data_IF_303007023818
#
_entry.id   IF_303007023818
#
_cell.length_a   1.000
_cell.length_b   1.000
_cell.length_c   1.000
_cell.angle_alpha   90.00
_cell.angle_beta   90.00
_cell.angle_gamma   90.00
#
_symmetry.space_group_name_H-M   'P 1'
#
loop_
_entity.id
_entity.type
_entity.pdbx_description
1 polymer ?
#
# COMPACT_ATOMS: atom_id res chain seq x y z
N UNK A 1 4.48 -6.43 -15.72
CA UNK A 1 5.72 -7.32 -14.74
C UNK A 1 4.90 -8.76 -14.38
N UNK A 2 3.72 -8.28 -13.18
CA UNK A 2 3.78 -9.47 -12.00
C UNK A 2 2.55 -10.22 -12.80
N UNK A 3 2.61 -10.46 -13.90
CA UNK A 3 1.52 -11.32 -15.22
C UNK A 3 2.78 -11.68 -16.19
N UNK A 4 4.27 -11.16 -16.15
CA UNK A 4 4.75 -11.74 -17.31
C UNK A 4 5.22 -12.97 -17.07
N UNK A 5 6.34 -13.36 -17.74
CA UNK A 5 7.13 -14.37 -17.92
C UNK A 5 8.83 -14.29 -16.90
N UNK A 6 9.01 -13.22 -16.88
CA UNK A 6 9.98 -12.66 -15.67
C UNK A 6 10.24 -13.82 -14.71
N UNK A 7 11.43 -14.14 -14.60
CA UNK A 7 11.65 -15.38 -13.11
C UNK A 7 10.98 -15.04 -12.06
N UNK A 8 10.86 -13.61 -11.78
CA UNK A 8 10.85 -12.71 -10.23
C UNK A 8 9.55 -12.92 -10.45
N UNK A 9 8.90 -12.52 -11.21
CA UNK A 9 7.30 -12.37 -11.32
C UNK A 9 6.39 -13.97 -11.26
N UNK A 10 7.31 -15.11 -11.99
CA UNK A 10 6.79 -16.06 -11.77
C UNK A 10 6.94 -16.83 -10.64
N UNK A 11 8.11 -16.60 -9.52
CA UNK A 11 8.60 -17.08 -8.60
C UNK A 11 7.86 -16.56 -7.59
N UNK A 12 6.99 -14.99 -7.68
CA UNK A 12 5.96 -14.56 -6.63
C UNK A 12 4.84 -15.17 -6.78
N UNK A 13 4.10 -14.96 -8.45
CA UNK A 13 3.04 -16.19 -8.51
C UNK A 13 2.92 -17.46 -8.30
N UNK A 14 3.82 -18.10 -7.84
CA UNK A 14 3.62 -19.46 -7.56
C UNK A 14 3.26 -19.51 -6.46
N UNK A 15 3.90 -18.57 -5.09
CA UNK A 15 3.41 -18.48 -3.64
C UNK A 15 2.52 -17.45 -3.30
N UNK A 16 2.03 -16.79 -4.66
CA UNK A 16 1.14 -15.44 -3.60
C UNK A 16 -0.34 -15.44 -4.32
N UNK A 17 -1.27 -15.06 -3.96
CA UNK A 17 -1.97 -14.71 -4.84
C UNK A 17 -2.39 -13.47 -4.96
N UNK A 18 -2.43 -12.23 -5.86
CA UNK A 18 -2.47 -10.87 -6.20
C UNK A 18 -3.41 -10.38 -6.72
N UNK A 19 -4.26 -9.77 -5.11
CA UNK A 19 -5.94 -9.15 -5.53
C UNK A 19 -5.61 -7.77 -5.99
N UNK A 20 -6.17 -7.35 -6.93
CA UNK A 20 -5.79 -6.19 -7.46
C UNK A 20 -7.43 -5.47 -8.20
N UNK A 21 -7.19 -4.23 -7.41
CA UNK A 21 -8.63 -3.62 -7.55
C UNK A 21 -7.97 -1.86 -8.20
N UNK A 22 -8.10 -1.91 -9.71
CA UNK A 22 -7.30 -0.99 -10.55
C UNK A 22 -8.04 0.69 -10.17
N UNK A 23 -9.20 0.99 -9.73
CA UNK A 23 -9.63 1.87 -9.51
C UNK A 23 -10.64 1.44 -8.17
N UNK A 24 -10.32 2.23 -7.39
CA UNK A 24 -10.88 2.18 -6.17
C UNK A 24 -12.66 3.17 -6.50
N UNK A 25 -12.39 4.42 -6.39
CA UNK A 25 -13.16 5.53 -6.33
C UNK A 25 -13.40 5.67 -8.24
N UNK A 26 -14.22 4.93 -8.32
CA UNK A 26 -14.72 4.72 -10.11
C UNK A 26 -15.70 6.29 -10.32
N UNK A 27 -16.56 6.26 -9.53
CA UNK A 27 -17.44 7.51 -9.61
C UNK A 27 -16.84 8.46 -9.83
N UNK A 28 -15.67 9.00 -8.78
CA UNK A 28 -14.78 10.30 -8.64
C UNK A 28 -14.21 10.50 -10.28
N UNK A 29 -13.37 9.18 -10.31
CA UNK A 29 -12.89 9.24 -11.69
C UNK A 29 -13.52 9.38 -13.19
N UNK A 30 -14.91 9.01 -13.05
CA UNK A 30 -15.11 9.14 -14.30
C UNK A 30 -15.98 11.06 -14.67
N UNK A 31 -15.99 11.49 -13.51
CA UNK A 31 -16.43 12.83 -13.54
C UNK A 31 -15.09 13.60 -12.98
N UNK A 32 -14.00 13.08 -13.57
CA UNK A 32 -12.45 13.62 -13.23
C UNK A 32 -12.33 14.75 -11.98
N UNK A 33 -13.16 13.89 -11.06
CA UNK A 33 -12.18 14.52 -9.15
C UNK A 33 -11.18 14.51 -8.77
N UNK A 34 -10.48 14.89 -8.06
CA UNK A 34 -9.10 14.52 -7.71
C UNK A 34 -8.92 13.45 -6.58
N UNK A 35 -9.67 13.01 -6.22
CA UNK A 35 -9.87 11.95 -5.30
C UNK A 35 -9.85 11.77 -3.92
N UNK A 36 -9.52 13.71 -3.56
CA UNK A 36 -9.28 14.25 -2.14
C UNK A 36 -10.97 15.03 -2.20
N UNK A 37 -11.03 14.87 -0.56
CA UNK A 37 -11.64 15.82 0.06
C UNK A 37 -12.97 15.50 -0.57
N UNK A 38 -13.76 14.16 -1.28
CA UNK A 38 -14.92 13.96 -1.54
C UNK A 38 -15.93 14.32 -0.65
N UNK A 39 -17.31 14.59 -1.18
CA UNK A 39 -18.79 14.94 -0.34
C UNK A 39 -19.28 13.83 -0.46
N UNK A 40 -20.13 12.99 0.36
CA UNK A 40 -20.01 13.56 1.43
C UNK A 40 -18.75 13.17 2.48
N UNK A 41 -17.99 12.27 2.17
CA UNK A 41 -17.03 11.71 2.78
C UNK A 41 -16.35 11.45 2.01
N UNK A 42 -14.61 11.26 2.35
CA UNK A 42 -13.44 10.87 1.90
C UNK A 42 -12.97 9.33 1.70
N UNK A 43 -12.63 8.66 -0.03
CA UNK A 43 -12.81 7.57 0.29
C UNK A 43 -11.37 7.28 1.48
N UNK A 44 -10.59 7.79 0.90
CA UNK A 44 -8.95 7.14 2.21
C UNK A 44 -9.86 7.77 3.77
N UNK A 45 -10.67 8.16 3.75
CA UNK A 45 -11.20 8.15 5.73
C UNK A 45 -12.79 7.27 6.01
N UNK A 46 -12.92 6.23 5.13
CA UNK A 46 -14.20 6.00 4.80
C UNK A 46 -14.17 4.42 5.73
N UNK A 47 -13.28 3.80 6.14
CA UNK A 47 -12.64 3.17 6.60
C UNK A 47 -12.79 2.84 7.93
N UNK A 48 -14.32 3.01 8.79
CA UNK A 48 -14.89 2.75 9.53
C UNK A 48 -15.44 1.65 10.33
N UNK A 49 -16.03 2.13 11.17
CA UNK A 49 -17.38 0.89 11.42
C UNK A 49 -18.74 0.90 10.62
N UNK A 50 -18.84 2.19 9.86
CA UNK A 50 -19.80 2.49 9.02
C UNK A 50 -19.75 3.07 7.78
N UNK A 51 -19.02 2.50 7.04
CA UNK A 51 -18.41 2.75 5.60
C UNK A 51 -19.36 2.89 4.82
N UNK A 52 -19.24 4.60 4.39
CA UNK A 52 -20.60 5.02 3.34
C UNK A 52 -20.22 4.41 1.54
N UNK A 53 -18.82 4.09 1.32
CA UNK A 53 -18.98 3.88 -0.10
C UNK A 53 -19.12 2.16 -0.17
N UNK A 54 -19.33 1.63 -1.20
CA UNK A 54 -19.84 0.09 -1.22
C UNK A 54 -18.59 -0.64 -1.75
N UNK A 55 -17.84 0.17 -2.65
CA UNK A 55 -16.13 -0.25 -2.65
C UNK A 55 -15.62 -0.46 -1.32
N UNK A 56 -15.57 0.81 -0.62
CA UNK A 56 -14.62 0.69 0.77
C UNK A 56 -15.18 -0.88 1.78
N UNK A 57 -17.03 -0.74 1.66
CA UNK A 57 -17.30 -1.78 2.31
C UNK A 57 -17.05 -2.99 1.63
N UNK A 58 -17.01 -3.06 0.43
CA UNK A 58 -16.51 -4.72 -0.21
C UNK A 58 -14.80 -4.84 0.13
N UNK A 59 -13.93 -4.35 -0.27
CA UNK A 59 -12.63 -4.13 0.24
C UNK A 59 -12.22 -4.78 1.74
N UNK A 60 -13.01 -3.65 2.81
CA UNK A 60 -12.95 -4.50 3.93
C UNK A 60 -13.48 -5.70 4.34
N UNK A 61 -14.65 -6.02 3.55
CA UNK A 61 -14.90 -7.43 3.58
C UNK A 61 -14.12 -8.41 3.34
N UNK A 62 -13.60 -8.32 2.10
CA UNK A 62 -12.18 -9.07 1.23
C UNK A 62 -11.04 -9.16 2.26
N UNK A 63 -10.71 -7.74 2.45
CA UNK A 63 -9.42 -8.05 3.51
C UNK A 63 -9.80 -8.73 4.84
N UNK A 64 -10.70 -8.46 5.65
CA UNK A 64 -11.03 -9.37 6.92
C UNK A 64 -11.38 -10.79 6.44
N UNK A 65 -11.93 -11.64 5.30
CA UNK A 65 -11.81 -12.96 4.71
C UNK A 65 -10.68 -13.73 4.48
N UNK A 66 -9.46 -12.34 3.81
CA UNK A 66 -8.20 -12.97 3.79
C UNK A 66 -7.29 -13.14 5.02
N UNK A 67 -7.62 -12.36 5.86
CA UNK A 67 -6.85 -12.35 7.04
C UNK A 67 -7.32 -13.30 7.91
N UNK A 68 -8.64 -13.62 8.23
CA UNK A 68 -8.98 -14.86 8.91
C UNK A 68 -9.19 -16.04 8.37
N UNK A 69 -8.92 -16.07 7.15
CA UNK A 69 -8.06 -17.40 6.20
C UNK A 69 -6.73 -17.71 6.46
N UNK A 70 -5.63 -16.47 7.01
CA UNK A 70 -4.35 -16.66 6.99
C UNK A 70 -3.90 -16.40 6.19
N UNK A 71 -4.47 -15.66 4.81
CA UNK A 71 -3.97 -15.62 3.22
C UNK A 71 -3.42 -14.29 3.09
N UNK A 72 -3.98 -13.09 3.61
CA UNK A 72 -3.34 -11.55 4.05
C UNK A 72 -2.04 -11.73 4.59
N UNK A 73 -1.45 -11.11 3.84
CA UNK A 73 0.41 -10.88 3.81
C UNK A 73 0.28 -9.40 4.18
N UNK A 74 -0.12 -8.96 2.95
CA UNK A 74 0.15 -7.59 2.81
C UNK A 74 -0.85 -6.24 2.00
N UNK A 75 -1.07 -5.00 2.53
CA UNK A 75 -1.88 -4.83 1.56
C UNK A 75 -1.27 -3.29 1.43
N UNK A 76 -1.34 -3.06 0.27
CA UNK A 76 -0.50 -1.87 -0.15
C UNK A 76 -1.65 -0.55 -1.06
N UNK A 77 -1.41 0.68 -0.47
CA UNK A 77 -2.48 1.62 -1.10
C UNK A 77 -2.02 2.53 -1.94
N UNK A 78 -2.43 2.75 -3.09
CA UNK A 78 -1.68 3.45 -4.09
C UNK A 78 -2.20 4.77 -4.44
N UNK A 79 -1.10 6.02 -4.20
CA UNK A 79 -1.98 7.30 -3.88
C UNK A 79 -1.19 8.24 -4.77
N UNK A 80 -1.53 9.62 -4.66
CA UNK A 80 -0.88 10.53 -5.32
C UNK A 80 -0.60 11.57 -4.69
N UNK A 81 0.46 12.29 -4.21
CA UNK A 81 0.71 13.26 -3.07
C UNK A 81 0.63 14.91 -4.01
N UNK A 82 0.81 15.49 -3.06
CA UNK A 82 0.54 17.19 -3.42
C UNK A 82 1.55 17.66 -5.09
N UNK A 83 0.77 18.24 -5.91
CA UNK A 83 2.60 19.03 -6.94
C UNK A 83 3.65 18.86 -6.78
N UNK A 84 3.68 18.71 -5.58
CA UNK A 84 5.54 19.36 -4.87
C UNK A 84 6.80 18.50 -4.37
N UNK A 85 5.83 16.98 -4.86
CA UNK A 85 6.54 16.06 -4.74
C UNK A 85 6.85 15.40 -5.22
N UNK A 86 8.37 15.13 -5.72
CA UNK A 86 9.00 15.14 -6.95
C UNK A 86 9.92 13.56 -7.03
N UNK A 87 9.29 12.65 -5.72
CA UNK A 87 9.63 11.53 -5.66
C UNK A 87 9.06 10.43 -4.94
N UNK A 88 8.85 9.35 -5.07
CA UNK A 88 7.83 8.21 -4.72
C UNK A 88 8.16 8.60 -3.15
N UNK A 89 7.22 8.43 -2.70
CA UNK A 89 7.49 7.73 -0.65
C UNK A 89 6.38 7.33 -0.50
N UNK A 90 7.13 6.48 1.12
CA UNK A 90 5.47 5.72 1.93
C UNK A 90 5.27 6.52 2.80
N UNK A 91 3.81 6.36 3.09
CA UNK A 91 3.55 6.54 4.37
C UNK A 91 3.41 5.94 5.57
N UNK A 92 3.89 5.42 6.18
CA UNK A 92 3.57 4.96 7.43
C UNK A 92 3.10 4.53 8.60
N UNK A 93 2.37 3.66 9.32
CA UNK A 93 1.43 3.36 10.90
C UNK A 93 2.23 4.57 11.62
N UNK A 94 1.32 5.43 12.30
CA UNK A 94 1.96 5.61 13.60
C UNK A 94 2.29 5.06 14.28
N UNK A 95 3.32 5.41 15.29
CA UNK A 95 3.47 4.54 16.61
C UNK A 95 2.32 3.65 17.51
N UNK A 96 1.27 4.41 17.50
CA UNK A 96 0.16 3.75 18.12
C UNK A 96 -0.44 2.19 17.85
N UNK A 97 0.30 2.40 15.87
CA UNK A 97 -0.18 1.23 15.84
C UNK A 97 1.12 -0.03 15.29
N UNK A 98 2.30 0.04 15.95
CA UNK A 98 3.11 -0.09 15.92
C UNK A 98 3.22 -0.96 17.17
N UNK A 99 3.57 -2.85 16.78
CA UNK A 99 4.64 -3.34 17.98
C UNK A 99 6.11 -3.44 17.10
N UNK A 100 6.83 -3.90 17.92
CA UNK A 100 8.09 -4.72 17.38
C UNK A 100 8.06 -5.32 16.41
N UNK A 101 7.22 -6.31 15.92
CA UNK A 101 7.34 -7.40 14.85
C UNK A 101 7.05 -6.38 13.38
N UNK A 102 5.14 -5.55 13.91
CA UNK A 102 5.07 -4.73 13.00
C UNK A 102 5.73 -3.83 12.07
N UNK A 103 6.92 -2.97 13.24
CA UNK A 103 8.04 -2.40 12.98
C UNK A 103 8.65 -2.76 11.54
N UNK A 104 9.18 -4.19 12.49
CA UNK A 104 10.60 -4.98 11.69
C UNK A 104 9.91 -5.07 10.09
N UNK A 105 8.91 -5.97 10.52
CA UNK A 105 8.06 -6.06 9.05
C UNK A 105 8.12 -4.84 7.84
N UNK A 106 7.53 -4.01 8.26
CA UNK A 106 7.18 -2.61 7.49
C UNK A 106 8.85 -1.84 6.85
N UNK A 107 9.83 -1.91 7.66
CA UNK A 107 11.36 -1.54 7.60
C UNK A 107 11.97 -2.48 6.48
N UNK A 108 11.90 -4.03 6.66
CA UNK A 108 11.86 -4.61 5.48
C UNK A 108 11.43 -4.58 4.37
N UNK A 109 9.77 -4.06 4.69
CA UNK A 109 9.10 -3.89 2.92
C UNK A 109 9.52 -3.23 2.53
N UNK A 110 10.29 -1.88 3.11
CA UNK A 110 10.76 -0.41 2.86
C UNK A 110 12.07 -0.60 2.25
N UNK A 111 12.90 -1.50 3.10
CA UNK A 111 13.99 -1.66 2.77
C UNK A 111 14.05 -2.12 1.14
N UNK A 112 13.53 -4.17 0.87
CA UNK A 112 13.29 -4.08 -0.31
C UNK A 112 12.71 -3.05 -1.26
N UNK A 113 11.75 -2.59 -0.91
CA UNK A 113 11.17 -1.21 -2.03
C UNK A 113 12.50 -0.10 -2.57
N UNK A 114 13.18 0.15 -1.67
CA UNK A 114 14.68 1.20 -1.88
C UNK A 114 15.61 0.43 -3.14
N UNK A 115 15.75 -0.90 -2.90
CA UNK A 115 16.63 -1.95 -3.24
C UNK A 115 16.03 -1.81 -5.13
N UNK A 116 15.14 -1.80 -5.53
CA UNK A 116 14.23 -1.98 -6.70
C UNK A 116 13.53 -0.42 -7.18
N UNK A 117 13.31 0.40 -6.13
CA UNK A 117 12.69 1.40 -6.84
C UNK A 117 13.86 2.46 -7.17
N UNK A 118 14.43 2.65 -8.06
CA UNK A 118 15.66 3.62 -8.81
C UNK A 118 14.81 4.46 -9.65
N UNK A 119 16.20 4.95 -10.34
CA UNK A 119 15.40 5.75 -11.50
C UNK A 119 14.19 5.41 -12.66
N UNK A 120 13.67 6.11 -13.47
CA UNK A 120 13.64 7.83 -12.98
C UNK A 120 13.07 8.60 -11.80
N UNK A 121 12.41 7.43 -11.08
CA UNK A 121 11.17 8.60 -9.84
C UNK A 121 11.68 7.25 -8.63
N UNK A 122 13.42 7.58 -8.07
CA UNK A 122 14.04 7.10 -6.92
C UNK A 122 12.66 7.33 -5.77
N UNK A 123 12.73 5.69 -5.47
CA UNK A 123 12.09 5.94 -3.83
C UNK A 123 12.64 7.39 -3.09
N UNK A 124 12.03 8.47 -2.10
CA UNK A 124 12.46 9.00 -1.40
C UNK A 124 13.10 8.13 0.05
N UNK A 125 14.09 8.61 1.24
CA UNK A 125 14.30 8.39 2.17
C UNK A 125 13.14 8.28 3.17
N UNK A 126 13.04 9.51 2.94
CA UNK A 126 11.83 10.03 3.77
C UNK A 126 10.41 9.24 4.17
N UNK A 127 9.94 8.85 5.28
CA UNK A 127 8.24 7.89 5.22
C UNK A 127 7.70 8.90 6.35
N UNK A 128 6.69 10.03 6.30
CA UNK A 128 6.12 10.11 6.90
C UNK A 128 5.11 9.49 7.57
N UNK A 129 4.56 9.82 8.92
CA UNK A 129 3.44 8.92 9.11
C UNK A 129 1.94 9.58 9.26
N UNK A 130 0.95 8.89 9.39
CA UNK A 130 -0.73 9.45 9.27
C UNK A 130 -0.74 9.27 10.69
N UNK A 131 -0.41 9.55 11.43
CA UNK A 131 -1.13 9.76 12.72
C UNK A 131 -2.22 10.96 12.87
N UNK A 132 -2.18 11.04 14.52
CA UNK A 132 -3.00 11.87 14.75
C UNK A 132 -2.85 13.45 14.43
N UNK A 133 -1.27 13.67 14.11
CA UNK A 133 -0.88 15.00 14.07
C UNK A 133 -1.50 15.39 12.28
N UNK A 134 -1.58 14.14 11.90
CA UNK A 134 -1.76 14.25 10.43
C UNK A 134 -3.38 14.36 9.47
N UNK A 135 -4.27 13.74 10.24
CA UNK A 135 -5.75 13.62 10.01
C UNK A 135 -6.33 13.45 11.45
N UNK A 136 -7.24 13.89 11.93
CA UNK A 136 -8.70 13.83 12.83
C UNK A 136 -8.85 12.38 12.70
N UNK A 137 -9.08 12.29 11.38
CA UNK A 137 -9.77 10.57 11.90
C UNK A 137 -8.21 9.62 10.80
N UNK A 138 -7.45 9.90 11.52
CA UNK A 138 -6.05 9.12 11.06
C UNK A 138 -6.46 7.03 11.26
N UNK A 139 -7.45 7.05 12.38
CA UNK A 139 -7.81 5.29 12.37
C UNK A 139 -8.31 5.28 11.05
N UNK A 140 -9.06 5.73 10.56
CA UNK A 140 -10.38 5.70 9.49
C UNK A 140 -9.39 5.71 7.95
N UNK A 141 -8.34 6.14 8.08
CA UNK A 141 -7.47 5.55 6.59
C UNK A 141 -7.23 4.43 6.29
N UNK A 142 -7.17 4.06 5.21
CA UNK A 142 -7.02 2.34 4.40
C UNK A 142 -6.24 2.01 5.34
N UNK A 143 -4.43 1.84 5.29
CA UNK A 143 -3.03 1.42 5.39
C UNK A 143 -3.74 1.58 7.52
N UNK A 144 -3.86 2.13 8.33
CA UNK A 144 -4.41 2.32 9.44
C UNK A 144 -5.23 1.15 9.75
N UNK A 145 -6.22 1.17 9.26
CA UNK A 145 -7.66 0.47 9.19
C UNK A 145 -6.96 -0.80 9.36
N UNK A 146 -6.56 -0.93 8.17
CA UNK A 146 -5.78 -2.69 7.85
C UNK A 146 -4.89 -2.79 9.01
N UNK A 147 -4.09 -2.39 9.79
CA UNK A 147 -3.03 -2.59 10.80
C UNK A 147 -3.93 -2.74 11.73
N UNK A 148 -4.80 -2.06 11.96
CA UNK A 148 -5.19 -2.48 13.04
C UNK A 148 -6.15 -3.40 13.61
N UNK A 149 -6.56 -4.12 12.62
CA UNK A 149 -8.12 -4.88 12.49
C UNK A 149 -7.16 -6.03 11.59
N UNK A 150 -5.97 -6.48 11.05
CA UNK A 150 -5.65 -7.75 10.61
C UNK A 150 -3.65 -7.95 11.91
N UNK A 151 -3.69 -9.10 11.25
CA UNK A 151 -2.56 -10.01 12.24
C UNK A 151 -0.80 -9.30 12.16
N UNK A 152 -0.53 -9.47 12.99
CA UNK A 152 0.79 -8.48 13.00
C UNK A 152 1.43 -8.66 11.95
N UNK A 153 1.67 -9.73 11.45
CA UNK A 153 2.42 -10.01 10.20
C UNK A 153 2.00 -9.10 8.78
N UNK A 154 1.01 -9.02 8.96
CA UNK A 154 0.67 -8.00 7.83
C UNK A 154 0.84 -6.57 7.67
N UNK A 155 1.27 -6.46 6.48
CA UNK A 155 2.08 -5.00 5.80
C UNK A 155 1.29 -4.50 5.94
N UNK A 156 0.13 -3.57 6.32
CA UNK A 156 -0.90 -2.32 5.46
C UNK A 156 0.72 -1.37 5.54
N UNK A 157 0.55 -0.34 4.30
CA UNK A 157 1.04 0.42 3.94
C UNK A 157 0.89 1.34 2.79
N UNK A 158 0.89 2.64 2.38
CA UNK A 158 0.32 3.34 1.44
C UNK A 158 1.65 3.76 0.33
N UNK A 159 1.73 3.95 -0.60
CA UNK A 159 2.86 4.45 -1.34
C UNK A 159 2.11 5.44 -2.41
N UNK A 160 2.98 6.41 -2.07
CA UNK A 160 2.61 8.06 -2.89
C UNK A 160 3.85 8.14 -3.90
N UNK A 161 2.76 8.38 -5.28
CA UNK A 161 3.71 8.35 -6.87
C UNK A 161 3.37 9.61 -7.31
N UNK A 162 4.73 10.50 -7.45
CA UNK A 162 4.87 11.79 -7.60
C UNK A 162 3.91 11.89 -9.47
N UNK A 163 2.49 13.09 -9.49
CA UNK A 163 2.39 13.61 -10.60
C UNK A 163 2.69 14.31 -11.57
N UNK A 164 3.83 15.50 -11.26
CA UNK A 164 3.85 16.32 -11.38
C UNK A 164 5.66 16.45 -11.98
N UNK A 165 5.83 15.80 -12.96
CA UNK A 165 7.36 15.24 -13.04
C UNK A 165 7.34 14.56 -14.62
N UNK A 166 8.86 15.36 -14.95
CA UNK A 166 8.54 14.43 -16.59
C UNK A 166 8.36 13.54 -16.78
N UNK A 167 8.71 12.32 -15.93
CA UNK A 167 8.59 10.71 -16.16
C UNK A 167 6.80 11.06 -15.26
N UNK A 168 6.17 11.63 -15.03
CA UNK A 168 4.69 11.49 -14.63
C UNK A 168 3.47 10.94 -15.76
N UNK A 169 3.80 9.89 -16.38
CA UNK A 169 3.54 9.68 -18.00
C UNK A 169 2.90 8.15 -17.87
N UNK A 170 2.47 7.51 -18.82
CA UNK A 170 2.86 5.87 -18.44
C UNK A 170 2.99 5.14 -18.69
N UNK A 171 4.00 5.13 -18.95
CA UNK A 171 5.58 4.62 -19.44
C UNK A 171 6.36 4.58 -18.02
N UNK A 172 6.22 6.35 -17.38
CA UNK A 172 6.64 6.04 -15.57
C UNK A 172 5.81 5.41 -14.86
N UNK A 173 4.39 5.64 -15.01
CA UNK A 173 3.93 4.54 -13.69
C UNK A 173 4.10 2.96 -13.93
N UNK A 174 4.67 2.44 -15.13
CA UNK A 174 4.23 1.51 -15.48
C UNK A 174 6.07 0.88 -15.13
N UNK A 175 6.48 1.68 -15.04
CA UNK A 175 8.17 1.63 -14.33
C UNK A 175 7.96 1.66 -12.59
N UNK A 176 7.19 2.37 -12.23
CA UNK A 176 6.66 2.69 -10.47
C UNK A 176 6.28 1.33 -10.27
N UNK A 177 5.22 0.57 -11.17
CA UNK A 177 4.40 -0.49 -10.57
C UNK A 177 5.27 -1.93 -11.00
N UNK A 178 6.47 -1.76 -11.81
CA UNK A 178 6.87 -2.80 -12.38
C UNK A 178 7.78 -3.08 -10.63
N UNK A 179 8.78 -1.50 -10.54
CA UNK A 179 9.70 -1.65 -9.09
C UNK A 179 9.20 -2.04 -7.88
N UNK A 180 7.64 -1.46 -7.73
CA UNK A 180 6.63 -1.97 -6.45
C UNK A 180 6.95 -3.57 -6.76
N UNK A 181 6.37 -4.16 -7.65
CA UNK A 181 6.03 -5.56 -7.74
C UNK A 181 7.53 -6.49 -7.52
N UNK A 182 8.61 -6.02 -8.26
CA UNK A 182 9.67 -6.59 -7.36
C UNK A 182 10.01 -6.23 -6.40
N UNK A 183 10.03 -4.85 -5.61
CA UNK A 183 10.20 -4.81 -4.25
C UNK A 183 9.31 -5.60 -3.06
N UNK A 184 7.89 -6.34 -3.95
CA UNK A 184 7.30 -7.23 -2.89
C UNK A 184 7.87 -8.42 -3.20
N UNK A 185 8.20 -9.01 -4.53
CA UNK A 185 8.97 -10.37 -4.98
C UNK A 185 9.92 -10.58 -3.72
N UNK A 186 10.96 -9.67 -3.74
CA UNK A 186 12.46 -9.17 -2.75
C UNK A 186 11.31 -9.81 -1.52
N UNK A 187 10.87 -8.97 -0.91
CA UNK A 187 10.39 -9.07 0.35
C UNK A 187 9.61 -10.24 1.11
N UNK A 188 9.00 -11.04 -0.20
CA UNK A 188 8.55 -12.31 -0.17
C UNK A 188 9.15 -13.29 -0.52
N UNK A 189 10.51 -13.06 -0.38
CA UNK A 189 11.36 -14.73 -0.31
C UNK A 189 11.99 -14.99 0.75
N UNK A 190 11.54 -14.32 2.09
CA UNK A 190 10.96 -14.75 3.11
C UNK A 190 9.61 -14.04 3.33
N UNK A 191 8.64 -15.57 4.00
CA UNK A 191 7.48 -15.51 4.72
C UNK A 191 7.17 -14.75 5.66
N UNK A 192 6.67 -13.40 6.20
CA UNK A 192 6.39 -12.88 7.04
C UNK A 192 5.66 -13.52 7.84
N UNK A 193 4.90 -14.55 7.56
CA UNK A 193 4.21 -15.07 8.87
C UNK A 193 5.00 -16.15 9.82
N UNK A 194 6.11 -16.48 9.53
CA UNK A 194 6.98 -17.13 10.30
C UNK A 194 7.57 -15.83 11.57
N UNK A 195 7.89 -16.29 12.28
CA UNK A 195 8.85 -15.67 13.28
C UNK A 195 10.02 -15.76 13.46
N UNK A 196 11.00 -14.91 13.85
CA UNK A 196 12.97 -15.05 13.32
C UNK A 196 12.55 -16.03 14.71
N UNK A 197 12.28 -16.67 15.30
CA UNK A 197 12.48 -17.03 16.51
C UNK A 197 12.52 -19.10 16.39
N UNK A 198 12.47 -19.25 15.04
CA UNK A 198 13.04 -20.68 14.46
C UNK A 198 14.32 -20.44 13.81
N UNK A 199 14.88 -20.46 15.06
CA UNK A 199 16.49 -21.35 14.86
C UNK A 199 16.78 -21.49 16.05
#
# INVERSE_FOLDING_TARGET
>A
WAVSEDPQAVALREKTDIYFVPVMDIDNVATGNGGKNQVPHDHNRDWSEHPRWNAVQTAMKSIKTFDEQGRLVMFVDLHNPGANSKQPFFYIAPPELNTERRKALQDAFIAACRVEMREPLKLDRSTPSTGPKYDKRWKEISSNWVRSVTREHVVGITLETCWNTPHSNPQGYMTVGMQLGRGIARYLQQDPRQSSDSK
#
